data_IF_018301407131
#
_entry.id   IF_018301407131
#
_cell.length_a   1.000
_cell.length_b   1.000
_cell.length_c   1.000
_cell.angle_alpha   90.00
_cell.angle_beta   90.00
_cell.angle_gamma   90.00
#
_symmetry.space_group_name_H-M   'P 1'
#
loop_
_entity.id
_entity.type
_entity.pdbx_description
1 polymer ?
#
# COMPACT_ATOMS: atom_id res chain seq x y z
N UNK A 1 -3.37 -8.94 -7.23
CA UNK A 1 -2.44 -8.85 -5.81
C UNK A 1 -1.88 -7.90 -5.53
N UNK A 2 -2.66 -7.52 -4.43
CA UNK A 2 -2.31 -5.99 -3.60
C UNK A 2 -1.21 -5.98 -3.26
N UNK A 3 0.05 -5.77 -3.67
CA UNK A 3 1.25 -5.01 -2.31
C UNK A 3 1.01 -3.67 -1.91
N UNK A 4 1.15 -3.75 -0.11
CA UNK A 4 1.00 -2.51 0.51
C UNK A 4 1.92 -2.05 0.76
N UNK A 5 2.87 -1.22 0.94
CA UNK A 5 3.98 -1.15 1.31
C UNK A 5 3.62 0.23 2.17
N UNK A 6 3.89 -0.26 3.72
CA UNK A 6 4.09 0.77 4.84
C UNK A 6 4.90 0.95 5.86
N UNK A 7 4.36 2.14 6.33
CA UNK A 7 5.35 1.96 8.25
C UNK A 7 4.57 1.75 9.25
N UNK A 8 4.56 0.91 10.14
CA UNK A 8 3.44 0.85 11.15
C UNK A 8 3.43 1.65 12.39
N UNK A 9 4.46 2.78 12.26
CA UNK A 9 4.40 4.12 13.20
C UNK A 9 3.80 5.27 12.15
N UNK A 10 3.62 4.72 11.20
CA UNK A 10 3.24 5.91 10.41
C UNK A 10 1.67 5.54 10.13
N UNK A 11 0.47 6.72 10.89
CA UNK A 11 -1.07 7.04 10.55
C UNK A 11 -1.63 6.80 9.29
N UNK A 12 -1.12 7.37 8.38
CA UNK A 12 -1.98 6.97 7.13
C UNK A 12 -1.46 5.43 6.91
N UNK A 13 -0.45 4.76 6.98
CA UNK A 13 -0.41 3.54 6.43
C UNK A 13 -1.64 2.49 7.88
N UNK A 14 -1.50 2.83 9.09
CA UNK A 14 -2.56 2.09 9.72
C UNK A 14 -3.85 2.48 9.18
N UNK A 15 -4.13 4.11 8.78
CA UNK A 15 -5.33 4.44 8.30
C UNK A 15 -6.06 2.94 7.24
N UNK A 16 -4.98 2.84 6.21
CA UNK A 16 -5.01 1.87 5.16
C UNK A 16 -4.79 0.31 5.40
N UNK A 17 -4.00 0.11 6.54
CA UNK A 17 -4.29 -1.24 7.26
C UNK A 17 -5.47 -1.65 7.50
N UNK A 18 -5.90 -0.55 8.70
CA UNK A 18 -7.67 -0.95 9.49
C UNK A 18 -8.82 -0.71 8.05
N UNK A 19 -8.50 -0.23 7.17
CA UNK A 19 -9.88 -0.34 6.16
C UNK A 19 -9.59 -1.78 5.57
N UNK A 20 -8.41 -2.20 5.26
CA UNK A 20 -8.13 -3.34 4.45
C UNK A 20 -8.93 -4.39 5.20
N UNK A 21 -8.47 -4.74 6.66
CA UNK A 21 -8.89 -5.44 7.61
C UNK A 21 -10.39 -5.80 7.76
N UNK A 22 -10.95 -4.26 8.05
CA UNK A 22 -12.20 -4.23 7.98
C UNK A 22 -13.15 -4.84 7.20
N UNK A 23 -12.63 -4.97 5.88
CA UNK A 23 -13.35 -5.18 4.70
C UNK A 23 -13.05 -6.28 4.42
N UNK A 24 -12.10 -7.22 4.55
CA UNK A 24 -11.88 -8.30 4.11
C UNK A 24 -11.06 -8.23 3.13
N UNK A 25 -10.42 -7.03 2.80
CA UNK A 25 -9.16 -7.18 1.60
C UNK A 25 -8.03 -7.95 2.18
N UNK A 26 -7.93 -8.43 0.98
CA UNK A 26 -6.29 -9.33 1.07
C UNK A 26 -5.16 -8.45 0.38
N UNK A 27 -4.26 -8.82 0.84
CA UNK A 27 -2.97 -8.02 0.69
C UNK A 27 -2.03 -8.61 1.58
N UNK A 28 -0.68 -8.41 0.67
CA UNK A 28 0.63 -8.24 1.30
C UNK A 28 1.23 -7.17 1.98
N UNK A 29 1.63 -7.22 2.89
CA UNK A 29 1.88 -5.98 3.88
C UNK A 29 3.73 -6.06 3.80
N UNK A 30 3.90 -5.08 3.27
CA UNK A 30 5.17 -4.49 3.15
C UNK A 30 5.77 -3.67 3.74
N UNK A 31 6.75 -4.34 4.82
CA UNK A 31 7.40 -3.28 5.60
C UNK A 31 8.33 -2.44 5.34
N UNK A 32 9.03 -1.38 4.78
CA UNK A 32 10.05 -0.28 4.38
C UNK A 32 11.27 -0.47 5.48
N UNK A 33 11.02 -0.75 7.04
CA UNK A 33 12.04 -1.21 7.64
C UNK A 33 13.16 -2.29 7.24
N UNK A 34 12.33 -3.15 6.43
CA UNK A 34 12.66 -4.20 5.66
C UNK A 34 13.49 -3.40 4.31
N UNK A 35 14.97 -3.33 4.10
CA UNK A 35 15.47 -3.01 3.04
C UNK A 35 14.98 -3.32 1.64
N UNK A 36 14.74 -4.91 1.47
CA UNK A 36 14.41 -5.15 -0.11
C UNK A 36 12.95 -4.62 -0.38
N UNK A 37 12.09 -4.90 1.10
CA UNK A 37 10.70 -3.47 1.06
C UNK A 37 10.97 -2.16 0.43
N UNK A 38 12.25 -1.51 0.54
CA UNK A 38 12.06 0.04 0.92
C UNK A 38 13.30 -0.02 -0.71
N UNK A 39 13.81 -0.73 -1.13
CA UNK A 39 14.31 -0.82 -2.26
C UNK A 39 13.52 -0.68 -3.84
N UNK A 40 12.46 -1.94 -3.25
CA UNK A 40 11.04 -2.51 -4.07
C UNK A 40 10.37 -0.99 -4.67
N UNK A 41 9.81 -0.25 -3.14
CA UNK A 41 9.52 1.08 -3.13
C UNK A 41 10.36 1.98 -3.87
N UNK A 42 11.75 2.02 -3.43
CA UNK A 42 12.24 3.20 -4.57
C UNK A 42 12.03 3.00 -5.84
N UNK A 43 12.24 1.82 -6.43
CA UNK A 43 11.91 1.16 -8.10
C UNK A 43 10.90 1.29 -8.47
N UNK A 44 9.74 1.26 -7.64
CA UNK A 44 8.48 1.16 -8.61
C UNK A 44 7.66 2.70 -8.41
N UNK A 45 7.86 3.04 -6.86
CA UNK A 45 7.33 4.43 -6.41
C UNK A 45 8.22 5.29 -7.08
N UNK A 46 9.87 5.52 -6.79
CA UNK A 46 10.37 6.55 -6.55
C UNK A 46 10.63 7.35 -5.75
N UNK A 47 10.01 7.39 -4.65
CA UNK A 47 10.39 8.32 -3.32
C UNK A 47 9.90 7.22 -2.29
N UNK A 48 9.98 7.48 -1.15
CA UNK A 48 10.30 6.41 0.00
C UNK A 48 8.40 7.16 0.84
N UNK A 49 8.08 7.63 -0.07
CA UNK A 49 6.54 7.75 0.79
C UNK A 49 6.03 6.82 0.82
N UNK A 50 5.06 6.48 1.89
CA UNK A 50 3.71 5.52 2.72
C UNK A 50 2.89 6.04 3.03
N UNK A 51 1.23 5.25 2.97
CA UNK A 51 1.19 4.17 2.34
C UNK A 51 1.55 4.22 0.88
N UNK A 52 1.71 2.89 0.15
CA UNK A 52 2.10 2.90 -1.17
C UNK A 52 0.73 1.66 -1.72
N UNK A 53 0.66 1.63 -2.94
CA UNK A 53 -0.38 -0.05 -3.30
C UNK A 53 0.47 -0.18 -4.33
N UNK A 54 0.30 -0.81 -4.78
CA UNK A 54 0.51 -2.12 -5.92
C UNK A 54 -0.15 -3.12 -6.24
N UNK A 55 -1.32 -2.94 -7.24
CA UNK A 55 -1.73 -3.56 -8.02
C UNK A 55 -1.56 -4.34 -8.98
N UNK A 56 -0.95 -5.76 -8.89
CA UNK A 56 -0.13 -6.01 -10.08
C UNK A 56 -0.83 -6.69 -10.92
N UNK A 57 -2.48 -7.18 -10.58
CA UNK A 57 -3.29 -7.52 -11.35
C UNK A 57 -3.80 -6.64 -12.32
N UNK A 58 -4.03 -4.89 -12.24
CA UNK A 58 -4.10 -4.09 -12.76
C UNK A 58 -3.54 -3.07 -13.26
N UNK A 59 -1.70 -3.63 -12.91
CA UNK A 59 -0.92 -2.75 -13.40
C UNK A 59 -1.22 -1.17 -13.01
N UNK A 60 -1.55 -1.05 -11.50
CA UNK A 60 -1.74 0.54 -11.11
C UNK A 60 -0.68 0.10 -9.61
N UNK A 61 -0.59 1.53 -9.57
CA UNK A 61 0.13 1.55 -8.35
C UNK A 61 0.00 3.06 -8.27
N UNK A 62 -0.01 2.83 -6.77
CA UNK A 62 -0.21 4.97 -6.11
C UNK A 62 0.20 5.23 -4.58
N UNK A 63 0.12 6.57 -4.72
CA UNK A 63 0.28 6.98 -3.30
C UNK A 63 -1.20 7.50 -2.63
N UNK A 64 -0.95 8.19 -1.47
CA UNK A 64 -2.01 9.05 -1.08
C UNK A 64 -2.85 8.20 0.15
N UNK A 65 -2.85 8.11 1.37
CA UNK A 65 -3.73 6.73 1.81
C UNK A 65 -5.11 6.79 1.53
N UNK A 66 -5.65 8.19 0.87
CA UNK A 66 -7.26 8.10 0.84
C UNK A 66 -7.41 7.50 -0.46
N UNK A 67 -7.03 7.99 -1.63
CA UNK A 67 -6.59 7.59 -3.13
C UNK A 67 -6.87 6.16 -2.64
N UNK A 68 -5.90 5.23 -2.17
CA UNK A 68 -5.73 3.81 -1.50
C UNK A 68 -6.84 3.24 -1.45
N UNK A 69 -7.74 4.06 -0.52
CA UNK A 69 -8.98 3.42 0.51
C UNK A 69 -10.12 3.43 -0.56
N UNK A 70 -10.26 4.48 -1.81
CA UNK A 70 -11.05 4.76 -2.42
C UNK A 70 -11.16 3.80 -3.92
N UNK A 71 -9.68 3.58 -4.20
CA UNK A 71 -9.67 2.54 -5.15
C UNK A 71 -10.14 1.33 -4.74
N UNK A 72 -9.80 0.33 -3.53
CA UNK A 72 -9.95 -0.86 -3.06
C UNK A 72 -11.80 -0.41 -2.86
N UNK A 73 -12.48 0.86 -2.80
CA UNK A 73 -13.96 0.90 -2.51
C UNK A 73 -13.98 0.10 -4.08
N UNK A 74 -14.18 0.84 -5.00
CA UNK A 74 -14.45 0.80 -6.48
C UNK A 74 -13.88 -0.31 -6.50
N UNK A 75 -13.09 -1.06 -6.51
CA UNK A 75 -12.25 -2.19 -7.35
C UNK A 75 -13.60 -3.35 -6.86
N UNK A 76 -14.63 -3.89 -8.15
CA UNK A 76 -15.54 -4.73 -7.96
C UNK A 76 -15.13 -6.20 -6.92
#
# INVERSE_FOLDING_TARGET
>A
MLDLYILETCPYSVKVMEYFDKHGVKYNKKDITDPENLNLLMKIGGERQVPFLDDKENNVSMYESDDIIDYVKNKG
#
